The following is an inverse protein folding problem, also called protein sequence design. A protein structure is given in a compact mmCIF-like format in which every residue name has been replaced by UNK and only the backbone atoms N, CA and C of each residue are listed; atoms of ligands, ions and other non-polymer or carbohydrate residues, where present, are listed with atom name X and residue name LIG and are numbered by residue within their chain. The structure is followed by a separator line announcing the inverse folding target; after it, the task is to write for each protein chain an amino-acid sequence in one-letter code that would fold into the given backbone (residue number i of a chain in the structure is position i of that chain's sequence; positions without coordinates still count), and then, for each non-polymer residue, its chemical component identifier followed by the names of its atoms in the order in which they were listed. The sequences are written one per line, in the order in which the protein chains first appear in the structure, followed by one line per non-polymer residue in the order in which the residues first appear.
data_IF_342840878346
#
_entry.id   IF_342840878346
#
_cell.length_a   1.000
_cell.length_b   1.000
_cell.length_c   1.000
_cell.angle_alpha   90.00
_cell.angle_beta   90.00
_cell.angle_gamma   90.00
#
_symmetry.space_group_name_H-M   'P 1'
#
loop_
_entity.id
_entity.type
_entity.pdbx_description
1 polymer ?
#
# COMPACT_ATOMS: atom_id res chain seq x y z
N UNK A 1 1.29 -14.30 15.64
CA UNK A 1 1.03 -15.06 14.54
C UNK A 1 -0.34 -14.97 14.13
N UNK A 2 -0.62 -14.58 13.07
CA UNK A 2 -2.06 -14.32 12.38
C UNK A 2 -3.21 -15.40 13.03
N UNK A 3 -3.95 -15.35 13.67
CA UNK A 3 -5.27 -16.52 14.07
C UNK A 3 -6.04 -16.77 12.28
N UNK A 4 -6.11 -16.05 11.95
CA UNK A 4 -6.62 -16.65 10.13
C UNK A 4 -5.43 -15.83 9.29
N UNK A 5 -4.98 -16.71 8.75
CA UNK A 5 -4.06 -16.24 7.76
C UNK A 5 -4.54 -16.31 6.33
N UNK A 6 -5.85 -17.17 6.24
CA UNK A 6 -6.73 -16.94 4.73
C UNK A 6 -7.77 -15.46 4.71
N UNK A 7 -7.99 -14.96 6.01
CA UNK A 7 -8.21 -13.53 5.95
C UNK A 7 -7.63 -12.68 5.68
N UNK A 8 -6.40 -12.67 6.05
CA UNK A 8 -5.31 -11.69 5.57
C UNK A 8 -4.79 -11.90 4.65
N UNK A 9 -4.72 -12.79 4.31
CA UNK A 9 -4.34 -13.10 2.33
C UNK A 9 -5.40 -12.43 1.45
N UNK A 10 -6.88 -12.94 2.01
CA UNK A 10 -7.82 -12.06 1.56
C UNK A 10 -7.90 -10.98 0.99
N UNK A 11 -7.84 -10.41 2.76
CA UNK A 11 -8.20 -8.64 2.66
C UNK A 11 -7.09 -7.97 2.02
N UNK A 12 -5.65 -9.14 1.63
CA UNK A 12 -4.40 -8.17 0.71
C UNK A 12 -4.54 -8.38 -0.16
N UNK A 13 -5.15 -8.97 -0.89
CA UNK A 13 -5.58 -9.16 -2.25
C UNK A 13 -6.45 -8.45 -2.74
N UNK A 14 -7.90 -8.70 -1.53
CA UNK A 14 -8.85 -7.26 -1.94
C UNK A 14 -8.59 -5.94 -2.26
N UNK A 15 -7.13 -5.67 -1.60
CA UNK A 15 -7.07 -4.43 -1.36
C UNK A 15 -6.20 -4.19 -2.62
N UNK A 16 -4.71 -4.71 -2.80
CA UNK A 16 -3.80 -4.50 -3.98
C UNK A 16 -4.63 -4.67 -5.41
N UNK A 17 -5.49 -5.73 -5.45
CA UNK A 17 -5.69 -6.09 -7.14
C UNK A 17 -7.84 -5.42 -6.75
N UNK A 18 -8.35 -5.19 -6.09
CA UNK A 18 -9.66 -4.47 -6.76
C UNK A 18 -9.38 -3.42 -6.11
N UNK A 19 -9.75 -2.82 -4.64
CA UNK A 19 -10.34 -2.10 -3.64
C UNK A 19 -9.39 -0.72 -4.19
N UNK A 20 -7.77 -0.77 -4.65
CA UNK A 20 -6.83 0.30 -5.05
C UNK A 20 -7.09 0.68 -6.49
N UNK A 21 -7.40 0.00 -6.99
CA UNK A 21 -7.98 0.25 -8.33
C UNK A 21 -8.85 0.45 -8.54
N UNK A 22 -10.35 0.45 -7.95
CA UNK A 22 -10.93 1.11 -7.82
C UNK A 22 -11.12 2.86 -7.35
N UNK A 23 -10.42 2.55 -6.09
CA UNK A 23 -9.98 3.77 -5.39
C UNK A 23 -9.82 5.01 -6.98
N UNK A 24 -8.12 4.28 -7.37
CA UNK A 24 -7.66 5.14 -8.39
C UNK A 24 -8.91 5.88 -9.88
N UNK A 25 -9.31 4.72 -9.72
CA UNK A 25 -10.74 4.92 -10.85
C UNK A 25 -11.53 6.14 -10.39
N UNK A 26 -11.73 6.11 -9.15
CA UNK A 26 -12.92 7.25 -9.06
C UNK A 26 -12.10 8.38 -8.76
N UNK A 27 -10.37 8.32 -7.84
CA UNK A 27 -10.12 9.44 -7.80
C UNK A 27 -8.44 9.22 -8.57
N UNK A 28 -8.45 9.72 -9.71
CA UNK A 28 -7.16 9.44 -9.97
C UNK A 28 -5.72 10.46 -9.57
N UNK A 29 -6.13 11.31 -9.15
CA UNK A 29 -5.05 12.12 -8.29
C UNK A 29 -4.10 11.60 -6.76
N UNK A 30 -4.90 10.45 -6.68
CA UNK A 30 -4.36 9.85 -5.68
C UNK A 30 -3.59 8.54 -5.94
N UNK A 31 -3.66 7.92 -7.00
CA UNK A 31 -2.69 6.74 -7.59
C UNK A 31 -1.38 6.54 -7.33
N UNK A 32 -1.56 8.42 -7.32
CA UNK A 32 0.60 8.68 -7.36
C UNK A 32 0.86 8.46 -5.77
N UNK A 33 -0.21 8.64 -5.09
CA UNK A 33 0.21 8.26 -3.32
C UNK A 33 0.01 6.88 -2.45
N UNK A 34 -0.69 5.89 -3.45
CA UNK A 34 -1.10 4.43 -3.05
C UNK A 34 0.39 4.14 -3.01
N UNK A 35 0.46 1.97 -2.04
CA UNK A 35 0.89 1.82 -1.72
C UNK A 35 2.08 1.31 -3.33
N UNK A 36 1.11 1.17 -4.05
CA UNK A 36 1.30 0.57 -5.33
C UNK A 36 1.72 1.54 -6.58
N UNK A 37 1.61 2.99 -5.73
CA UNK A 37 2.23 4.29 -6.79
C UNK A 37 3.37 4.42 -6.19
N UNK A 38 3.64 4.21 -4.94
CA UNK A 38 4.97 4.66 -4.35
C UNK A 38 5.35 4.11 -4.62
N UNK A 39 5.15 2.29 -4.84
CA UNK A 39 6.36 1.04 -5.18
C UNK A 39 7.01 1.30 -6.82
N UNK A 40 5.79 2.04 -7.77
CA UNK A 40 6.19 2.05 -9.11
C UNK A 40 7.04 3.37 -9.21
N UNK A 41 6.84 4.03 -8.48
CA UNK A 41 7.84 5.65 -8.35
C UNK A 41 9.26 4.83 -7.59
N UNK A 42 9.57 4.05 -6.70
CA UNK A 42 10.65 3.45 -6.74
C UNK A 42 11.15 3.05 -7.39
N UNK A 43 10.69 2.08 -8.49
CA UNK A 43 10.87 1.18 -9.72
C UNK A 43 11.62 1.89 -10.58
N UNK A 44 11.18 3.46 -10.90
CA UNK A 44 11.76 4.23 -11.61
C UNK A 44 10.64 3.75 -13.24
N UNK A 45 9.50 3.55 -12.63
CA UNK A 45 8.28 3.18 -13.60
C UNK A 45 7.88 4.81 -14.32
N UNK A 46 7.98 4.89 -15.45
CA UNK A 46 7.46 5.98 -16.47
C UNK A 46 5.82 5.20 -16.49
N UNK A 47 5.27 6.18 -16.10
CA UNK A 47 3.62 6.00 -16.45
C UNK A 47 3.50 6.08 -17.95
N UNK A 48 2.82 5.18 -18.59
CA UNK A 48 2.36 5.08 -20.55
C UNK A 48 1.53 5.74 -20.30
N UNK A 49 0.38 5.70 -19.38
CA UNK A 49 -1.06 6.13 -19.67
C UNK A 49 -1.81 6.20 -18.73
N UNK A 50 -2.05 6.45 -17.64
CA UNK A 50 -2.87 6.46 -16.58
C UNK A 50 -3.26 6.81 -15.28
N UNK A 51 -1.81 7.67 -14.60
CA UNK A 51 -1.99 8.26 -13.52
C UNK A 51 -1.14 9.32 -13.01
N UNK A 52 -1.39 10.12 -14.29
CA UNK A 52 -0.25 11.49 -13.88
C UNK A 52 1.25 11.37 -13.68
N UNK A 53 1.84 12.29 -13.37
CA UNK A 53 3.24 12.63 -13.17
C UNK A 53 3.69 12.01 -12.01
N UNK A 54 3.86 10.78 -12.06
CA UNK A 54 4.79 10.21 -10.43
C UNK A 54 5.76 10.73 -10.04
N UNK A 55 5.84 10.75 -8.63
CA UNK A 55 6.70 11.43 -7.66
C UNK A 55 8.45 11.30 -7.95
N UNK A 56 9.31 11.92 -7.93
CA UNK A 56 10.59 11.45 -7.92
C UNK A 56 10.81 10.33 -7.48
N UNK A 57 11.64 9.43 -7.70
CA UNK A 57 12.06 8.15 -6.81
C UNK A 57 12.24 8.23 -5.79
N UNK A 58 13.30 9.03 -5.29
CA UNK A 58 13.32 9.69 -3.77
C UNK A 58 11.82 9.61 -2.84
N UNK A 59 11.21 10.69 -3.51
CA UNK A 59 9.59 11.12 -2.95
C UNK A 59 9.14 9.94 -2.84
N UNK A 60 8.88 9.19 -4.08
CA UNK A 60 8.00 7.68 -3.75
C UNK A 60 8.60 6.73 -3.27
N UNK A 61 10.08 6.39 -2.63
CA UNK A 61 10.70 5.93 -1.96
C UNK A 61 10.40 5.96 -0.34
N UNK A 62 10.05 7.24 0.23
CA UNK A 62 10.01 8.26 1.27
C UNK A 62 8.77 7.50 1.86
N UNK A 63 7.84 7.67 0.73
CA UNK A 63 6.02 7.07 1.24
C UNK A 63 6.29 6.01 1.54
N UNK A 64 7.05 5.15 -0.05
CA UNK A 64 6.72 3.62 0.66
C UNK A 64 7.30 3.24 1.36
N UNK A 65 8.04 3.66 2.18
CA UNK A 65 8.82 3.77 3.76
C UNK A 65 7.90 4.20 4.64
N UNK A 66 6.86 4.86 4.57
CA UNK A 66 6.02 5.60 5.58
C UNK A 66 5.22 4.29 5.29
N UNK A 67 4.57 3.81 4.36
CA UNK A 67 3.68 2.72 4.18
C UNK A 67 4.04 1.63 5.12
N UNK A 68 5.11 0.92 4.89
CA UNK A 68 5.91 0.02 5.58
C UNK A 68 6.13 0.07 6.80
N UNK A 69 6.32 1.53 7.58
CA UNK A 69 6.55 1.74 8.85
C UNK A 69 5.21 1.63 9.76
N UNK A 70 4.34 2.56 8.94
CA UNK A 70 3.03 2.54 9.15
C UNK A 70 2.26 0.86 9.26
N UNK A 71 2.00 -0.10 8.84
CA UNK A 71 1.77 -1.44 8.78
C UNK A 71 2.58 -2.00 9.50
N UNK A 72 4.08 -2.13 9.67
CA UNK A 72 4.73 -2.91 10.72
C UNK A 72 4.43 -2.03 11.90
N UNK A 73 4.32 -1.18 12.22
CA UNK A 73 3.69 -0.38 13.45
C UNK A 73 2.24 -1.45 14.06
N UNK A 74 1.71 -0.96 12.92
CA UNK A 74 -0.16 -1.58 13.54
C UNK A 74 0.29 -3.02 13.97
N UNK A 75 0.79 -3.81 12.62
CA UNK A 75 0.95 -5.32 12.84
C UNK A 75 1.65 -5.67 14.52
N UNK A 76 2.45 -5.35 14.62
CA UNK A 76 3.07 -5.20 16.07
C UNK A 76 1.96 -4.52 17.53
N UNK A 77 1.54 -3.66 17.30
CA UNK A 77 0.37 -3.53 18.27
C UNK A 77 -0.78 -4.49 18.28
N UNK A 78 -1.54 -4.65 17.18
CA UNK A 78 -2.34 -5.39 16.93
C UNK A 78 -2.27 -7.06 17.36
N UNK A 79 -0.88 -7.50 17.39
CA UNK A 79 -0.32 -8.80 17.78
C UNK A 79 -0.61 -8.65 19.15
N UNK A 80 0.39 -7.87 19.90
CA UNK A 80 0.92 -8.00 21.19
C UNK A 80 -0.12 -7.46 21.53
N UNK A 81 -0.98 -6.43 21.85
CA UNK A 81 -2.77 -6.68 22.56
C UNK A 81 -3.61 -7.78 22.41
N UNK A 82 -2.77 -8.95 21.29
CA UNK A 82 -3.74 -10.60 21.06
C UNK A 82 -3.39 -11.25 21.78
N UNK A 83 -2.20 -11.41 22.68
CA UNK A 83 -1.42 -12.12 23.69
C UNK A 83 -2.05 -12.35 25.31
N UNK A 84 -2.85 -11.25 25.10
CA UNK A 84 -2.91 -11.11 26.72
C UNK A 84 -4.59 -11.53 26.93
N UNK A 85 -4.91 -12.49 26.51
CA UNK A 85 -6.12 -13.23 26.25
C UNK A 85 -6.23 -14.36 26.47
#
# INVERSE_FOLDING_TARGET
MLRNQVAAVVVAFGWFFYAEWALVMLVPAVGRWTPTGAAKAVSGWTPIDIAGPLPPMWAGGLVFLGYTVVAAAVAGRVSIRRDVT
#
